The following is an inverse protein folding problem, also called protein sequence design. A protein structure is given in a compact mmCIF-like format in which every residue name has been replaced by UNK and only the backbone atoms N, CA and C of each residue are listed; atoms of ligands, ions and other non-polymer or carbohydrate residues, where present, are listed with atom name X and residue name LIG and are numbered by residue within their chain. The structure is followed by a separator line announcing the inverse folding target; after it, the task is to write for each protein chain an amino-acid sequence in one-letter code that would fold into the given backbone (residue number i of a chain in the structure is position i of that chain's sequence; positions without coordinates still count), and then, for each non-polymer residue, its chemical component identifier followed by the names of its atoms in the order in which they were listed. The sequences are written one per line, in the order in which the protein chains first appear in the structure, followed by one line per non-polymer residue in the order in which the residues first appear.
data_IF_269028266387
#
_entry.id   IF_269028266387
#
_cell.length_a   1.000
_cell.length_b   1.000
_cell.length_c   1.000
_cell.angle_alpha   90.00
_cell.angle_beta   90.00
_cell.angle_gamma   90.00
#
_symmetry.space_group_name_H-M   'P 1'
#
loop_
_entity.id
_entity.type
_entity.pdbx_description
1 polymer ?
#
# COMPACT_ATOMS: atom_id res chain seq x y z
N UNK A 1 30.93 21.46 66.60
CA UNK A 1 31.86 20.19 66.79
C UNK A 1 32.58 19.37 65.58
N UNK A 2 33.76 19.65 65.40
CA UNK A 2 34.63 19.32 66.16
C UNK A 2 35.11 18.28 66.29
N UNK A 3 35.95 17.60 65.60
CA UNK A 3 37.32 17.36 65.29
C UNK A 3 38.13 16.05 64.69
N UNK A 4 38.96 16.33 63.98
CA UNK A 4 40.00 15.11 63.20
C UNK A 4 40.86 14.50 63.73
N UNK A 5 41.47 13.70 62.91
CA UNK A 5 42.60 12.88 63.78
C UNK A 5 42.57 11.24 63.18
N UNK A 6 43.50 10.31 62.44
CA UNK A 6 44.97 10.74 61.88
C UNK A 6 45.46 9.22 61.50
N UNK A 7 46.08 9.42 60.33
CA UNK A 7 46.86 8.23 60.08
C UNK A 7 47.95 7.53 60.88
N UNK A 8 48.61 6.44 60.55
CA UNK A 8 48.97 6.31 59.80
C UNK A 8 49.51 4.80 58.64
N UNK A 9 49.78 5.49 57.61
CA UNK A 9 51.22 4.70 57.63
C UNK A 9 51.77 3.59 57.31
N UNK A 10 52.44 2.43 56.25
CA UNK A 10 53.19 1.87 55.99
C UNK A 10 53.54 1.53 54.50
N UNK A 11 54.82 2.15 54.06
CA UNK A 11 55.20 1.88 52.83
C UNK A 11 55.96 0.35 52.38
N UNK A 12 55.74 -0.32 51.36
CA UNK A 12 57.05 -0.66 50.62
C UNK A 12 56.05 -1.84 49.53
N UNK A 13 56.58 -1.45 48.22
CA UNK A 13 57.74 -0.88 47.38
C UNK A 13 57.98 -2.53 46.68
N UNK A 14 58.13 -1.96 44.99
CA UNK A 14 59.12 -2.52 44.38
C UNK A 14 57.85 -3.49 43.27
N UNK A 15 58.27 -3.17 41.82
CA UNK A 15 58.58 -2.55 40.93
C UNK A 15 58.33 -2.57 39.52
N UNK A 16 58.21 -1.07 38.84
CA UNK A 16 57.49 -1.27 37.78
C UNK A 16 59.05 -1.33 36.67
N UNK A 17 59.37 -2.09 35.61
CA UNK A 17 60.22 -2.59 34.83
C UNK A 17 59.34 -2.16 33.36
N UNK A 18 59.52 -1.16 32.90
CA UNK A 18 59.31 -0.67 31.56
C UNK A 18 60.03 -1.58 30.56
N UNK A 19 59.53 -2.49 30.22
CA UNK A 19 60.79 -2.85 28.56
C UNK A 19 59.58 -2.54 27.66
N UNK A 20 60.59 -1.93 27.03
CA UNK A 20 61.25 -0.87 26.09
C UNK A 20 60.83 -2.07 24.60
N UNK A 21 59.48 -1.03 23.39
CA UNK A 21 59.21 -1.92 22.46
C UNK A 21 60.18 -1.14 21.34
N UNK A 22 61.22 -1.70 21.48
CA UNK A 22 61.92 -1.13 20.12
C UNK A 22 61.47 -1.84 18.83
N UNK A 23 60.95 -0.88 17.91
CA UNK A 23 60.58 -0.84 16.49
C UNK A 23 61.76 -1.49 15.61
N UNK A 24 61.47 -2.85 15.02
CA UNK A 24 62.28 -3.17 14.25
C UNK A 24 62.16 -3.78 12.97
N UNK A 25 61.92 -3.55 11.98
CA UNK A 25 61.45 -4.24 11.07
C UNK A 25 60.44 -3.75 9.89
N UNK A 26 60.14 -3.06 8.65
CA UNK A 26 59.23 -2.85 8.41
C UNK A 26 58.39 -3.41 7.07
N UNK A 27 59.23 -4.96 6.83
CA UNK A 27 58.97 -5.43 5.66
C UNK A 27 58.80 -7.01 5.54
N UNK A 28 57.91 -7.65 6.25
CA UNK A 28 57.89 -8.56 5.75
C UNK A 28 55.46 -8.79 6.30
N UNK A 29 55.46 -9.92 5.53
CA UNK A 29 53.76 -9.52 5.66
C UNK A 29 53.53 -10.80 6.35
N UNK A 30 52.06 -10.68 6.78
CA UNK A 30 51.58 -11.83 7.92
C UNK A 30 51.37 -13.24 6.93
N UNK A 31 51.59 -13.22 6.12
CA UNK A 31 51.87 -15.04 5.35
C UNK A 31 53.34 -15.60 5.66
N UNK A 32 54.13 -14.83 5.72
CA UNK A 32 55.42 -15.31 6.15
C UNK A 32 55.64 -15.76 7.44
N UNK A 33 55.03 -15.10 8.62
CA UNK A 33 55.04 -15.83 9.77
C UNK A 33 54.50 -16.97 10.64
N UNK A 34 53.89 -17.50 9.38
CA UNK A 34 52.76 -18.61 9.51
C UNK A 34 52.94 -19.78 8.67
N UNK A 35 54.64 -20.16 7.99
CA UNK A 35 54.71 -21.31 7.12
C UNK A 35 54.53 -22.31 7.44
N UNK A 36 55.06 -22.41 8.71
CA UNK A 36 55.75 -23.86 9.46
C UNK A 36 54.34 -24.80 10.00
N UNK A 37 53.52 -24.47 10.03
CA UNK A 37 52.54 -25.63 10.42
C UNK A 37 51.49 -26.42 9.21
N UNK A 38 51.86 -26.81 8.32
CA UNK A 38 50.88 -27.25 7.65
C UNK A 38 51.46 -28.06 7.40
N UNK A 39 50.81 -29.57 8.04
CA UNK A 39 50.84 -30.85 7.36
C UNK A 39 49.91 -31.60 8.20
N UNK A 40 49.18 -31.74 6.79
CA UNK A 40 48.06 -33.21 6.53
C UNK A 40 47.16 -33.65 8.46
N UNK A 41 45.96 -33.19 8.08
CA UNK A 41 44.69 -34.22 7.99
C UNK A 41 43.42 -33.35 7.07
N UNK A 42 43.03 -33.98 6.07
CA UNK A 42 42.00 -33.84 5.14
C UNK A 42 40.85 -34.99 5.66
N UNK A 43 39.95 -33.82 6.59
CA UNK A 43 38.90 -34.21 7.29
C UNK A 43 37.86 -33.56 6.80
N UNK A 44 37.44 -33.96 5.54
CA UNK A 44 36.00 -32.52 5.05
C UNK A 44 35.17 -32.44 6.23
N UNK A 45 35.07 -31.16 6.75
CA UNK A 45 34.48 -30.67 7.56
C UNK A 45 33.07 -30.81 7.34
N UNK A 46 31.94 -31.52 8.02
CA UNK A 46 30.36 -31.34 7.33
C UNK A 46 29.96 -29.70 7.40
N UNK A 47 30.41 -29.10 8.11
CA UNK A 47 30.01 -27.61 8.33
C UNK A 47 30.58 -26.83 6.87
N UNK A 48 31.66 -27.10 6.46
CA UNK A 48 32.19 -26.52 4.59
C UNK A 48 31.19 -26.92 3.77
N UNK A 49 30.82 -28.13 4.05
CA UNK A 49 29.75 -28.37 3.15
C UNK A 49 28.44 -27.96 3.11
N UNK A 50 28.48 -27.75 4.23
CA UNK A 50 27.43 -27.40 4.64
C UNK A 50 26.93 -25.47 3.89
N UNK A 51 27.78 -24.94 3.94
CA UNK A 51 28.43 -23.69 3.62
C UNK A 51 28.43 -23.33 2.50
N UNK A 52 29.00 -24.59 1.37
CA UNK A 52 29.36 -24.72 0.24
C UNK A 52 27.73 -24.52 -0.62
N UNK A 53 27.47 -25.58 0.39
CA UNK A 53 25.56 -26.00 -0.62
C UNK A 53 24.80 -25.32 0.25
N UNK A 54 24.98 -24.54 1.03
CA UNK A 54 23.99 -22.68 1.14
C UNK A 54 24.68 -21.75 0.21
N UNK A 55 25.81 -21.94 -0.65
CA UNK A 55 26.18 -21.03 -1.43
C UNK A 55 25.88 -21.74 -3.25
N UNK A 56 25.49 -22.65 -3.28
CA UNK A 56 25.12 -23.22 -4.46
C UNK A 56 23.53 -23.40 -4.63
N UNK A 57 22.75 -22.72 -3.56
CA UNK A 57 21.39 -23.28 -3.64
C UNK A 57 20.81 -21.87 -4.59
N UNK A 58 20.34 -21.97 -5.79
CA UNK A 58 20.06 -21.15 -6.66
C UNK A 58 19.13 -20.42 -6.08
N UNK A 59 19.58 -18.49 -5.53
CA UNK A 59 19.03 -17.44 -5.70
C UNK A 59 17.51 -17.96 -6.14
N UNK A 60 16.93 -18.52 -5.81
CA UNK A 60 15.42 -18.45 -6.04
C UNK A 60 14.77 -16.67 -6.72
N UNK A 61 15.13 -16.37 -7.77
CA UNK A 61 14.47 -15.23 -8.23
C UNK A 61 13.32 -14.64 -7.57
N UNK A 62 13.92 -13.71 -6.58
CA UNK A 62 12.44 -13.40 -5.90
C UNK A 62 11.32 -12.03 -6.43
N UNK A 63 11.33 -12.38 -7.89
CA UNK A 63 10.93 -11.65 -8.92
C UNK A 63 10.11 -12.63 -9.47
N UNK A 64 9.88 -14.00 -9.22
CA UNK A 64 9.23 -15.20 -10.27
C UNK A 64 7.63 -14.71 -9.79
N UNK A 65 6.58 -13.97 -10.24
CA UNK A 65 5.29 -14.19 -10.15
C UNK A 65 4.87 -15.05 -10.24
N UNK A 66 4.76 -16.39 -8.88
CA UNK A 66 3.95 -17.51 -8.56
C UNK A 66 2.81 -16.78 -9.08
N UNK A 67 2.38 -15.97 -9.62
CA UNK A 67 0.58 -16.08 -10.30
C UNK A 67 0.32 -17.66 -10.35
N UNK A 68 -0.88 -18.03 -9.35
CA UNK A 68 -1.45 -19.48 -10.15
C UNK A 68 -2.13 -19.33 -11.36
N UNK A 69 -1.67 -20.38 -11.94
CA UNK A 69 -2.12 -20.16 -13.49
C UNK A 69 -3.91 -19.65 -13.73
N UNK A 70 -4.58 -19.34 -12.34
CA UNK A 70 -5.83 -19.14 -12.43
C UNK A 70 -6.33 -17.53 -11.82
N UNK A 71 -5.26 -16.88 -11.69
CA UNK A 71 -5.58 -15.59 -10.98
C UNK A 71 -6.20 -14.50 -11.69
N UNK A 72 -7.81 -13.85 -11.72
CA UNK A 72 -8.14 -12.57 -12.50
C UNK A 72 -8.61 -11.83 -11.82
N UNK A 73 -8.24 -10.72 -12.53
CA UNK A 73 -8.50 -9.52 -11.60
C UNK A 73 -10.26 -9.00 -11.85
N UNK A 74 -10.70 -8.19 -11.09
CA UNK A 74 -11.71 -7.18 -11.13
C UNK A 74 -12.82 -8.28 -11.05
N UNK A 75 -13.29 -9.45 -10.44
CA UNK A 75 -14.00 -10.60 -10.31
C UNK A 75 -14.47 -9.97 -9.02
N UNK A 76 -15.93 -9.93 -8.95
CA UNK A 76 -16.16 -9.65 -7.78
C UNK A 76 -16.37 -11.20 -6.89
N UNK A 77 -16.72 -11.27 -5.54
CA UNK A 77 -17.67 -12.08 -4.95
C UNK A 77 -18.86 -12.53 -4.88
N UNK A 78 -19.03 -13.55 -5.51
CA UNK A 78 -20.52 -13.61 -5.60
C UNK A 78 -21.08 -14.96 -4.98
N UNK A 79 -21.62 -14.67 -4.07
CA UNK A 79 -22.34 -15.87 -3.02
C UNK A 79 -23.30 -16.40 -3.81
N UNK A 80 -22.79 -17.59 -4.93
CA UNK A 80 -24.01 -18.67 -5.47
C UNK A 80 -24.38 -19.38 -4.11
N UNK A 81 -25.57 -18.81 -3.47
CA UNK A 81 -26.29 -19.41 -2.64
C UNK A 81 -27.84 -19.95 -3.37
N UNK A 82 -28.09 -21.53 -3.61
CA UNK A 82 -29.34 -21.82 -3.96
C UNK A 82 -30.00 -21.83 -2.27
N UNK A 83 -31.11 -20.65 -2.80
CA UNK A 83 -31.73 -21.28 -1.16
C UNK A 83 -31.94 -20.05 0.22
N UNK A 84 -31.54 -18.90 -0.20
CA UNK A 84 -31.37 -17.89 0.88
C UNK A 84 -30.19 -16.48 1.28
N UNK A 85 -30.80 -15.44 1.22
CA UNK A 85 -30.57 -14.26 1.13
C UNK A 85 -29.39 -13.94 2.26
N UNK A 86 -28.28 -13.19 1.99
CA UNK A 86 -27.90 -11.80 2.39
C UNK A 86 -26.26 -10.95 1.76
N UNK A 87 -26.35 -10.15 1.16
CA UNK A 87 -25.09 -9.62 0.65
C UNK A 87 -23.96 -9.69 1.88
N UNK A 88 -23.52 -11.19 2.07
CA UNK A 88 -22.74 -11.17 2.97
C UNK A 88 -20.75 -11.47 2.43
N UNK A 89 -20.96 -11.05 1.36
CA UNK A 89 -19.62 -11.60 0.58
C UNK A 89 -18.65 -10.16 0.54
N UNK A 90 -17.41 -10.15 0.59
CA UNK A 90 -16.64 -8.96 0.63
C UNK A 90 -16.99 -8.82 -1.02
N UNK A 91 -17.99 -8.35 -1.52
CA UNK A 91 -18.23 -8.57 -3.10
C UNK A 91 -17.32 -7.98 -4.05
N UNK A 92 -16.46 -6.94 -3.33
CA UNK A 92 -15.58 -6.26 -4.27
C UNK A 92 -14.34 -6.37 -3.18
N UNK A 93 -13.21 -7.45 -3.28
CA UNK A 93 -12.16 -7.81 -1.99
C UNK A 93 -10.83 -6.76 -2.78
N UNK A 94 -11.05 -5.95 -3.85
CA UNK A 94 -9.90 -5.30 -3.78
C UNK A 94 -10.19 -4.21 -3.01
N UNK A 95 -11.29 -3.00 -2.76
CA UNK A 95 -11.52 -2.66 -1.70
C UNK A 95 -10.95 -2.70 -0.38
N UNK A 96 -9.89 -1.42 -0.16
CA UNK A 96 -8.82 -1.60 1.28
C UNK A 96 -8.86 -0.46 2.06
N UNK A 97 -9.29 -0.50 3.58
CA UNK A 97 -8.97 0.49 4.12
C UNK A 97 -7.90 0.86 4.72
N UNK A 98 -7.45 2.06 4.52
CA UNK A 98 -6.13 2.93 5.02
C UNK A 98 -6.75 3.00 6.72
N UNK A 99 -6.37 2.74 7.69
CA UNK A 99 -6.13 2.91 8.86
C UNK A 99 -4.90 3.35 9.16
N UNK A 100 -4.59 4.23 10.50
CA UNK A 100 -3.62 4.51 11.47
C UNK A 100 -4.16 4.63 12.72
N UNK A 101 -3.27 4.63 13.88
CA UNK A 101 -3.24 4.53 15.05
C UNK A 101 -2.79 3.06 15.59
N UNK A 102 -1.86 2.85 16.59
CA UNK A 102 -1.78 1.89 17.21
C UNK A 102 -2.99 1.56 18.21
N UNK A 103 -3.57 2.05 19.14
CA UNK A 103 -4.60 1.30 20.02
C UNK A 103 -5.45 1.86 19.69
N UNK A 104 -5.91 3.00 19.02
CA UNK A 104 -7.31 2.96 18.31
C UNK A 104 -7.26 3.38 16.69
N UNK A 105 -6.89 2.35 15.88
CA UNK A 105 -7.22 2.09 14.61
C UNK A 105 -8.34 3.04 14.20
N UNK A 106 -8.35 4.21 13.46
CA UNK A 106 -8.73 4.77 12.48
C UNK A 106 -8.95 4.57 10.99
N UNK A 107 -10.07 4.33 10.58
CA UNK A 107 -10.38 4.63 9.21
C UNK A 107 -9.99 5.97 8.44
N UNK A 108 -9.42 6.40 7.83
CA UNK A 108 -9.58 8.09 7.11
C UNK A 108 -9.62 7.90 5.83
N UNK A 109 -9.22 6.84 5.19
CA UNK A 109 -9.04 6.65 3.51
C UNK A 109 -9.50 5.49 3.42
N UNK A 110 -10.17 5.29 1.67
CA UNK A 110 -9.90 3.72 1.17
C UNK A 110 -8.96 3.80 0.33
N UNK A 111 -8.83 2.79 -0.66
CA UNK A 111 -7.78 2.44 -1.23
C UNK A 111 -8.70 1.39 -1.88
N UNK A 112 -7.97 0.76 -3.51
CA UNK A 112 -8.05 -0.36 -4.20
C UNK A 112 -6.76 -1.04 -4.61
N UNK A 113 -6.75 -2.82 -3.79
CA UNK A 113 -5.34 -3.00 -3.95
C UNK A 113 -5.44 -3.49 -5.54
N UNK A 114 -4.37 -3.56 -6.77
CA UNK A 114 -4.25 -3.47 -7.85
C UNK A 114 -3.77 -4.66 -8.51
N UNK A 115 -2.43 -5.40 -7.22
CA UNK A 115 -1.98 -6.35 -7.49
C UNK A 115 -1.65 -6.81 -6.09
N UNK A 116 0.06 -7.98 -5.88
CA UNK A 116 -0.44 -8.77 -4.79
C UNK A 116 -0.31 -7.73 -3.64
N UNK A 117 0.88 -6.77 -3.95
CA UNK A 117 1.32 -6.13 -2.71
C UNK A 117 1.25 -4.75 -3.21
N UNK A 118 0.59 -3.81 -3.77
CA UNK A 118 -0.10 -2.43 -4.05
C UNK A 118 -1.19 -2.12 -4.22
N UNK A 119 -0.98 -0.85 -2.88
CA UNK A 119 -2.53 -0.47 -2.89
C UNK A 119 -2.76 1.15 -3.87
N UNK A 120 -3.69 1.21 -4.67
CA UNK A 120 -3.76 2.38 -5.11
C UNK A 120 -4.63 3.78 -4.24
N UNK A 121 -4.61 4.49 -3.99
CA UNK A 121 -5.00 5.86 -3.03
C UNK A 121 -4.98 6.74 -3.64
N UNK A 122 -5.76 7.77 -3.11
CA UNK A 122 -5.74 9.32 -3.62
C UNK A 122 -4.13 10.30 -2.92
N UNK A 123 -3.65 11.12 -3.02
CA UNK A 123 -2.56 11.95 -3.24
C UNK A 123 -2.51 12.55 -1.71
N UNK A 124 -3.83 13.17 -1.80
CA UNK A 124 -3.64 13.54 -0.65
C UNK A 124 -4.36 13.35 0.55
N UNK A 125 -4.48 11.80 0.98
CA UNK A 125 -4.61 10.51 1.78
C UNK A 125 -3.40 10.11 2.82
N UNK A 126 -2.29 10.76 1.87
CA UNK A 126 -0.67 10.39 2.31
C UNK A 126 0.18 11.71 2.01
N UNK A 127 -0.20 12.70 1.48
CA UNK A 127 0.63 13.63 1.08
C UNK A 127 1.01 14.18 2.47
N UNK A 128 2.48 14.58 3.13
CA UNK A 128 2.54 15.12 4.45
C UNK A 128 2.51 14.44 5.10
N UNK A 129 1.45 12.85 5.23
CA UNK A 129 1.12 12.06 6.37
C UNK A 129 1.43 10.59 6.14
N UNK A 130 2.70 10.12 5.92
CA UNK A 130 3.04 8.91 5.63
C UNK A 130 3.33 7.79 6.24
N UNK A 131 3.48 8.13 7.82
CA UNK A 131 3.67 7.43 8.69
C UNK A 131 2.29 6.66 9.17
N UNK A 132 2.60 4.95 9.55
CA UNK A 132 1.99 4.29 10.62
C UNK A 132 0.55 4.12 9.49
N UNK A 133 0.56 3.63 8.60
CA UNK A 133 -0.50 3.28 7.92
C UNK A 133 -0.85 1.82 7.53
N UNK A 134 -1.94 1.41 8.31
CA UNK A 134 -1.73 -0.10 7.70
C UNK A 134 -3.08 -0.23 6.76
N UNK A 135 -2.83 -1.26 6.00
CA UNK A 135 -4.16 -1.73 4.80
C UNK A 135 -4.78 -3.27 5.62
N UNK A 136 -5.81 -2.43 5.55
CA UNK A 136 -7.15 -3.70 5.65
C UNK A 136 -8.27 -4.17 4.79
N UNK A 137 -8.30 -5.67 4.22
CA UNK A 137 -8.98 -6.17 3.43
C UNK A 137 -9.64 -7.28 3.30
N UNK A 138 -10.78 -7.75 2.58
CA UNK A 138 -11.96 -8.27 2.82
C UNK A 138 -12.13 -7.76 4.12
N UNK A 139 -12.25 -6.58 4.37
CA UNK A 139 -13.54 -5.64 5.67
C UNK A 139 -14.52 -5.67 5.07
N UNK A 140 -16.06 -5.83 5.94
CA UNK A 140 -17.67 -5.60 5.65
C UNK A 140 -17.66 -4.36 6.78
N UNK A 141 -17.60 -4.82 7.80
CA UNK A 141 -17.94 -4.47 9.23
C UNK A 141 -16.96 -3.98 9.75
N UNK A 142 -16.91 -2.56 10.11
CA UNK A 142 -15.67 -2.12 10.98
C UNK A 142 -15.66 -2.13 12.31
N UNK A 143 -16.47 -2.53 12.54
CA UNK A 143 -16.51 -3.11 14.07
C UNK A 143 -16.35 -4.61 14.68
N UNK A 144 -16.40 -5.28 12.78
CA UNK A 144 -15.51 -6.36 13.46
C UNK A 144 -14.58 -6.90 13.74
N UNK A 145 -14.57 -8.20 14.88
CA UNK A 145 -13.18 -8.30 15.27
C UNK A 145 -12.12 -9.19 14.03
N UNK A 146 -12.48 -9.56 13.32
CA UNK A 146 -12.10 -10.11 12.10
C UNK A 146 -11.18 -9.29 11.67
N UNK A 147 -10.03 -8.56 11.46
CA UNK A 147 -9.16 -7.60 10.53
C UNK A 147 -9.19 -8.14 9.00
N UNK A 148 -9.75 -9.51 8.78
CA UNK A 148 -9.31 -9.89 7.32
C UNK A 148 -7.81 -10.09 6.85
N UNK A 149 -7.09 -9.65 5.82
CA UNK A 149 -5.60 -9.18 5.48
C UNK A 149 -5.30 -7.80 6.22
N UNK A 150 -4.56 -8.01 6.84
CA UNK A 150 -3.49 -6.66 7.41
C UNK A 150 -2.36 -6.77 6.44
N UNK A 151 -1.93 -5.51 6.27
CA UNK A 151 -0.44 -5.11 6.00
C UNK A 151 -0.05 -3.84 6.20
N UNK A 152 0.90 -3.57 6.83
CA UNK A 152 1.78 -2.73 7.10
C UNK A 152 1.90 -1.62 5.31
N UNK A 153 2.51 -0.48 5.65
CA UNK A 153 3.02 0.74 4.28
C UNK A 153 4.14 0.27 4.71
N UNK A 154 5.15 -0.44 3.47
CA UNK A 154 6.57 0.39 3.69
C UNK A 154 6.89 0.95 2.84
N UNK A 155 6.71 1.21 2.04
CA UNK A 155 6.36 2.49 0.77
C UNK A 155 5.57 3.12 0.48
N UNK A 156 5.47 4.77 0.64
CA UNK A 156 4.43 5.62 0.16
C UNK A 156 4.54 6.18 -0.99
N UNK A 157 4.29 6.38 -2.32
CA UNK A 157 4.95 6.86 -3.67
C UNK A 157 3.84 7.44 -4.16
N UNK A 158 3.77 9.25 -3.52
CA UNK A 158 3.15 9.88 -4.35
C UNK A 158 2.80 10.26 -6.13
N UNK A 159 2.33 10.75 -6.38
CA UNK A 159 2.54 11.02 -8.15
C UNK A 159 3.41 12.41 -7.85
N UNK A 160 4.48 12.28 -8.76
CA UNK A 160 5.46 13.40 -8.78
C UNK A 160 4.84 14.96 -9.21
N UNK A 161 3.63 14.95 -9.81
CA UNK A 161 3.23 16.30 -10.18
C UNK A 161 1.75 16.21 -9.14
N UNK A 162 1.62 15.74 -8.21
CA UNK A 162 0.60 15.97 -7.47
C UNK A 162 0.49 17.21 -7.09
N UNK A 163 -0.37 18.04 -7.12
CA UNK A 163 -0.90 19.86 -6.78
C UNK A 163 -2.02 20.08 -5.82
N UNK A 164 -1.53 19.62 -4.46
CA UNK A 164 -2.49 20.43 -3.23
C UNK A 164 -3.29 20.99 -3.09
N UNK A 165 -3.06 22.32 -3.96
CA UNK A 165 -4.12 23.18 -4.28
C UNK A 165 -5.44 23.14 -5.39
N UNK A 166 -4.51 22.21 -6.38
CA UNK A 166 -5.64 22.24 -7.46
C UNK A 166 -6.23 20.59 -7.33
N UNK A 167 -5.84 20.23 -6.40
CA UNK A 167 -5.97 18.75 -6.21
C UNK A 167 -6.19 18.22 -7.56
N UNK A 168 -4.78 18.22 -8.66
CA UNK A 168 -5.17 17.18 -10.04
C UNK A 168 -3.24 16.63 -9.90
N UNK A 169 -3.97 15.36 -10.36
CA UNK A 169 -2.89 14.37 -10.19
C UNK A 169 -3.17 13.48 -8.56
N UNK A 170 -3.99 13.39 -8.41
CA UNK A 170 -4.12 13.37 -7.12
C UNK A 170 -4.52 11.73 -6.65
N UNK A 171 -3.22 10.73 -7.01
CA UNK A 171 -2.92 9.63 -7.44
C UNK A 171 -1.53 8.80 -6.36
N UNK A 172 -1.82 8.44 -5.50
CA UNK A 172 -0.68 7.64 -4.84
C UNK A 172 -0.71 5.99 -4.89
N UNK A 173 0.45 5.57 -4.82
CA UNK A 173 0.87 3.99 -4.42
C UNK A 173 1.34 3.43 -2.94
N UNK A 174 0.72 2.70 -2.25
CA UNK A 174 1.13 1.96 -0.60
C UNK A 174 1.58 0.82 -1.40
N UNK A 175 3.37 0.32 -1.24
CA UNK A 175 3.74 -0.99 -1.27
C UNK A 175 3.41 -1.39 0.17
N UNK A 176 2.96 -2.90 0.15
CA UNK A 176 3.16 -3.61 1.66
C UNK A 176 3.93 -4.20 1.82
N UNK A 177 4.05 -4.46 3.13
CA UNK A 177 5.22 -4.87 3.98
C UNK A 177 5.49 -6.33 3.49
N UNK A 178 4.35 -6.95 2.95
CA UNK A 178 4.54 -8.44 2.07
C UNK A 178 3.37 -8.82 1.35
N UNK A 179 3.59 -9.24 0.35
CA UNK A 179 2.22 -10.14 -0.27
C UNK A 179 1.11 -10.47 0.17
N UNK A 180 -0.15 -10.02 -0.48
CA UNK A 180 -1.86 -10.54 -0.13
C UNK A 180 -1.80 -12.18 -1.14
N UNK A 181 -2.29 -12.82 -0.87
CA UNK A 181 -2.81 -13.90 -1.45
C UNK A 181 -3.47 -14.04 -1.88
N UNK A 182 -3.63 -13.80 -3.50
CA UNK A 182 -4.22 -13.55 -4.66
C UNK A 182 -5.33 -15.04 -5.40
N UNK A 183 -5.65 -15.23 -3.85
CA UNK A 183 -6.51 -16.81 -3.95
C UNK A 183 -8.07 -16.78 -3.76
N UNK A 184 -8.97 -17.83 -4.16
CA UNK A 184 -10.19 -17.85 -3.64
C UNK A 184 -10.89 -16.42 -3.99
N UNK A 185 -11.29 -15.88 -2.10
CA UNK A 185 -12.08 -14.65 -2.07
C UNK A 185 -10.86 -13.10 -2.18
N UNK A 186 -9.89 -13.46 -2.77
CA UNK A 186 -9.09 -12.20 -2.33
C UNK A 186 -8.66 -11.91 -3.72
N UNK A 187 -8.96 -10.94 -4.54
CA UNK A 187 -8.70 -10.61 -5.77
C UNK A 187 -8.05 -8.93 -6.08
N UNK A 188 -7.29 -8.62 -6.85
CA UNK A 188 -7.00 -7.35 -7.10
C UNK A 188 -8.26 -7.16 -8.37
N UNK A 189 -8.34 -5.39 -8.47
CA UNK A 189 -9.23 -4.89 -9.41
C UNK A 189 -8.48 -5.06 -10.50
N UNK A 190 -9.43 -4.75 -11.55
CA UNK A 190 -8.44 -4.77 -13.22
C UNK A 190 -7.86 -3.29 -13.47
N UNK A 191 -6.90 -2.81 -14.09
CA UNK A 191 -6.21 -1.77 -14.12
C UNK A 191 -7.11 -1.47 -15.63
N UNK A 192 -7.63 -0.29 -16.22
CA UNK A 192 -7.55 -0.26 -17.36
C UNK A 192 -7.04 -0.12 -18.39
N UNK A 193 -7.06 -0.05 -20.11
CA UNK A 193 -6.05 0.14 -20.69
C UNK A 193 -5.94 1.77 -21.17
N UNK A 194 -4.54 2.16 -21.69
CA UNK A 194 -4.33 3.30 -21.67
C UNK A 194 -5.21 4.08 -22.35
N UNK A 195 -5.89 5.68 -21.70
CA UNK A 195 -7.00 6.18 -22.53
C UNK A 195 -8.26 5.64 -22.35
N UNK A 196 -8.21 4.16 -21.76
CA UNK A 196 -9.81 3.88 -22.14
C UNK A 196 -11.11 4.88 -21.34
N UNK A 197 -11.97 5.07 -22.10
CA UNK A 197 -13.09 6.53 -21.81
C UNK A 197 -13.99 5.21 -21.18
N UNK A 198 -14.62 5.84 -20.04
CA UNK A 198 -15.48 5.87 -19.33
C UNK A 198 -17.18 6.26 -19.50
N UNK A 199 -17.03 7.48 -20.03
CA UNK A 199 -18.05 8.35 -20.15
C UNK A 199 -19.48 7.67 -20.93
N UNK A 200 -20.15 8.11 -20.13
CA UNK A 200 -21.77 7.06 -20.36
C UNK A 200 -21.76 5.96 -19.42
N UNK A 201 -21.01 5.25 -19.11
CA UNK A 201 -20.95 4.22 -18.49
C UNK A 201 -21.75 4.19 -16.43
N UNK A 202 -22.03 3.14 -16.44
CA UNK A 202 -22.26 3.15 -14.55
C UNK A 202 -21.49 2.64 -14.07
N UNK A 203 -20.75 3.59 -13.52
CA UNK A 203 -19.99 2.98 -12.36
C UNK A 203 -20.24 2.51 -10.69
N UNK A 204 -19.67 2.14 -10.22
CA UNK A 204 -20.11 1.52 -8.48
C UNK A 204 -18.67 2.40 -7.91
N UNK A 205 -19.14 2.98 -6.44
CA UNK A 205 -18.63 3.89 -5.40
C UNK A 205 -18.18 2.91 -4.68
N UNK A 206 -17.50 1.99 -4.18
CA UNK A 206 -17.57 1.30 -2.52
C UNK A 206 -16.63 2.15 -1.63
N UNK A 207 -17.22 2.11 -0.45
CA UNK A 207 -16.53 2.44 0.31
C UNK A 207 -17.40 2.25 2.08
N UNK A 208 -16.91 2.81 2.89
CA UNK A 208 -17.42 3.33 4.55
C UNK A 208 -17.33 4.73 4.85
N UNK A 209 -17.08 5.52 4.11
CA UNK A 209 -17.70 7.28 4.27
C UNK A 209 -18.90 7.02 4.87
N UNK A 210 -19.35 8.10 5.09
CA UNK A 210 -20.37 8.97 5.27
C UNK A 210 -21.69 8.67 4.35
N UNK A 211 -22.75 8.22 5.28
CA UNK A 211 -23.94 7.65 4.30
C UNK A 211 -24.50 9.26 3.75
N UNK A 212 -24.36 10.28 4.27
CA UNK A 212 -24.61 11.48 4.22
C UNK A 212 -24.14 12.44 4.44
N UNK A 213 -23.93 13.38 3.84
CA UNK A 213 -22.82 14.49 4.23
C UNK A 213 -23.30 15.39 5.64
N UNK A 214 -22.44 15.44 6.34
CA UNK A 214 -22.32 16.20 7.83
C UNK A 214 -23.31 14.86 8.85
N UNK A 215 -23.29 13.28 7.88
CA UNK A 215 -23.83 11.95 8.54
C UNK A 215 -23.00 11.92 9.49
N UNK A 216 -22.88 10.13 9.68
CA UNK A 216 -22.26 9.36 10.04
C UNK A 216 -21.78 8.71 9.20
N UNK A 217 -20.21 8.09 10.05
CA UNK A 217 -19.76 7.01 8.69
C UNK A 217 -20.61 5.77 8.89
N UNK A 218 -20.74 4.78 7.36
CA UNK A 218 -21.23 3.50 7.94
C UNK A 218 -20.05 2.70 8.79
N UNK A 219 -20.27 1.57 9.27
CA UNK A 219 -19.94 0.33 10.33
C UNK A 219 -20.04 -0.51 8.78
N UNK A 220 -20.73 -0.63 7.92
CA UNK A 220 -20.76 -1.69 6.89
C UNK A 220 -20.54 -1.26 5.28
N UNK A 221 -19.86 -1.83 4.52
CA UNK A 221 -19.75 -1.53 3.28
C UNK A 221 -20.24 -1.16 2.49
N UNK A 222 -20.53 0.10 1.91
CA UNK A 222 -21.80 0.62 0.94
C UNK A 222 -21.45 0.76 -0.31
N UNK A 223 -22.48 0.24 -1.28
CA UNK A 223 -22.27 0.82 -2.07
C UNK A 223 -23.13 1.70 -2.90
N UNK A 224 -22.66 2.59 -3.98
CA UNK A 224 -23.57 3.84 -4.71
C UNK A 224 -23.19 3.19 -5.97
N UNK A 225 -24.39 3.03 -6.75
CA UNK A 225 -24.53 3.38 -8.72
C UNK A 225 -24.52 4.29 -9.05
N UNK A 226 -23.38 4.86 -10.00
CA UNK A 226 -22.90 6.62 -10.07
C UNK A 226 -23.00 6.75 -12.07
N UNK A 227 -23.57 7.44 -12.72
CA UNK A 227 -23.17 7.60 -13.76
C UNK A 227 -22.14 8.38 -14.30
N UNK A 228 -20.91 8.20 -14.99
CA UNK A 228 -19.69 8.65 -15.67
C UNK A 228 -20.35 9.50 -16.38
N UNK A 229 -19.68 10.94 -16.11
CA UNK A 229 -20.02 12.15 -16.93
C UNK A 229 -18.07 12.47 -17.67
N UNK A 230 -19.23 13.20 -19.26
CA UNK A 230 -17.58 13.12 -19.77
C UNK A 230 -17.02 14.55 -18.78
N UNK A 231 -16.08 15.18 -19.14
CA UNK A 231 -15.39 16.53 -18.66
C UNK A 231 -15.80 17.42 -19.35
N UNK A 232 -16.66 17.76 -20.32
CA UNK A 232 -17.17 18.44 -20.88
C UNK A 232 -18.09 19.27 -20.37
N UNK A 233 -19.32 17.93 -19.86
CA UNK A 233 -20.66 17.96 -19.09
C UNK A 233 -20.35 18.44 -17.55
N UNK A 234 -19.23 17.80 -17.22
CA UNK A 234 -18.24 18.09 -15.96
C UNK A 234 -18.24 19.40 -15.47
N UNK A 235 -17.46 20.17 -16.72
CA UNK A 235 -17.27 21.73 -16.91
C UNK A 235 -18.58 22.64 -16.79
N UNK A 236 -19.44 22.06 -17.46
CA UNK A 236 -21.02 22.66 -17.43
C UNK A 236 -21.63 22.76 -16.15
N UNK A 237 -21.04 22.05 -15.24
CA UNK A 237 -21.48 22.22 -13.61
C UNK A 237 -20.54 23.23 -12.89
N UNK A 238 -20.64 23.69 -11.36
CA UNK A 238 -20.48 24.47 -10.90
C UNK A 238 -18.68 24.31 -10.42
N UNK A 239 -18.11 23.07 -11.36
CA UNK A 239 -16.55 22.93 -11.39
C UNK A 239 -16.03 23.48 -12.40
N UNK A 240 -16.44 24.36 -13.42
CA UNK A 240 -15.97 24.85 -14.26
C UNK A 240 -14.85 24.56 -14.97
N UNK A 241 -14.06 25.43 -14.79
CA UNK A 241 -12.40 25.48 -15.54
C UNK A 241 -11.89 24.25 -14.85
N UNK A 242 -12.54 23.77 -13.76
CA UNK A 242 -11.30 23.46 -12.64
C UNK A 242 -11.33 21.64 -12.57
N UNK A 243 -12.24 20.91 -14.03
CA UNK A 243 -12.13 19.49 -14.24
C UNK A 243 -10.74 19.61 -14.98
N UNK A 244 -9.82 19.36 -14.67
CA UNK A 244 -8.34 19.08 -15.58
C UNK A 244 -8.39 17.29 -16.61
N UNK A 245 -7.81 16.87 -17.30
CA UNK A 245 -7.57 16.05 -18.66
C UNK A 245 -7.60 14.52 -17.66
N UNK A 246 -7.05 14.66 -16.44
CA UNK A 246 -6.66 13.75 -15.53
C UNK A 246 -7.74 13.10 -14.96
N UNK A 247 -8.42 14.17 -14.50
CA UNK A 247 -10.03 13.86 -13.38
C UNK A 247 -11.20 13.27 -14.46
N UNK A 248 -11.60 12.82 -13.57
CA UNK A 248 -13.18 12.30 -14.57
C UNK A 248 -14.05 12.38 -13.53
N UNK A 249 -15.19 12.67 -14.19
CA UNK A 249 -16.69 13.37 -13.25
C UNK A 249 -17.89 11.76 -13.13
N UNK A 250 -17.96 11.74 -11.86
CA UNK A 250 -19.58 10.72 -12.00
C UNK A 250 -20.87 11.37 -10.92
N UNK A 251 -21.95 10.92 -10.92
CA UNK A 251 -23.09 11.39 -10.60
C UNK A 251 -23.99 11.78 -11.40
N UNK A 252 -25.34 11.79 -10.40
CA UNK A 252 -26.71 12.99 -11.60
C UNK A 252 -26.45 14.13 -10.98
N UNK A 253 -25.93 14.54 -12.32
CA UNK A 253 -25.93 16.17 -12.23
C UNK A 253 -27.17 16.78 -11.93
N UNK A 254 -28.30 16.76 -12.52
CA UNK A 254 -29.61 17.54 -12.48
C UNK A 254 -29.76 17.11 -11.31
N UNK A 255 -30.06 15.86 -10.50
CA UNK A 255 -31.33 15.48 -9.73
C UNK A 255 -30.23 15.44 -8.38
N UNK A 256 -28.52 15.37 -8.38
CA UNK A 256 -28.17 14.94 -7.02
C UNK A 256 -28.17 13.46 -6.25
N UNK A 257 -28.26 13.22 -5.29
CA UNK A 257 -28.50 12.09 -4.56
C UNK A 257 -27.83 11.02 -4.67
N UNK A 258 -26.81 10.66 -5.62
CA UNK A 258 -25.89 10.16 -5.30
C UNK A 258 -24.08 10.15 -5.15
N UNK A 259 -23.37 9.87 -4.52
CA UNK A 259 -22.08 10.38 -4.72
C UNK A 259 -21.42 9.44 -3.64
N UNK A 260 -19.99 9.79 -3.83
CA UNK A 260 -19.35 8.95 -2.77
C UNK A 260 -19.72 10.53 -1.75
N UNK A 261 -18.93 9.64 -0.53
CA UNK A 261 -18.60 11.18 0.52
C UNK A 261 -17.84 10.83 1.56
N UNK A 262 -17.73 11.98 2.32
CA UNK A 262 -16.51 11.82 3.80
C UNK A 262 -16.09 10.78 4.08
N UNK A 263 -14.55 9.89 3.83
CA UNK A 263 -14.09 8.70 4.43
C UNK A 263 -14.31 7.95 3.15
N UNK A 264 -14.80 8.35 1.89
CA UNK A 264 -14.49 7.21 0.59
C UNK A 264 -13.22 7.54 0.16
N UNK A 265 -12.66 8.90 0.27
CA UNK A 265 -11.36 8.90 -0.66
C UNK A 265 -10.27 8.11 -0.59
N UNK A 266 -9.92 8.18 -1.74
CA UNK A 266 -8.90 7.27 -2.05
C UNK A 266 -9.35 5.50 -2.48
N UNK A 267 -10.52 5.63 -2.19
CA UNK A 267 -11.61 4.84 -2.63
C UNK A 267 -12.04 4.47 -4.16
N UNK A 268 -11.92 3.12 -4.43
CA UNK A 268 -12.77 2.96 -5.78
C UNK A 268 -13.72 3.35 -6.41
N UNK A 269 -14.00 3.65 -7.53
CA UNK A 269 -14.70 3.84 -8.40
C UNK A 269 -14.68 3.12 -9.87
N UNK A 270 -15.33 1.94 -9.69
CA UNK A 270 -15.17 0.55 -10.58
C UNK A 270 -16.38 0.58 -11.53
N UNK A 271 -16.32 0.42 -13.37
CA UNK A 271 -17.15 0.25 -13.74
C UNK A 271 -16.86 -1.74 -14.66
N UNK A 272 -18.24 -2.04 -14.89
CA UNK A 272 -17.92 -3.48 -14.96
C UNK A 272 -18.39 -3.23 -16.46
N UNK A 273 -17.11 -4.38 -17.03
CA UNK A 273 -17.47 -4.71 -18.59
C UNK A 273 -16.85 -6.32 -18.79
N UNK A 274 -17.99 -6.72 -17.86
CA UNK A 274 -17.60 -7.95 -17.91
C UNK A 274 -16.66 -8.65 -16.61
N UNK A 275 -15.64 -8.03 -16.03
CA UNK A 275 -15.21 -7.78 -14.92
C UNK A 275 -14.74 -5.84 -14.40
N UNK A 276 -14.58 -6.04 -13.43
CA UNK A 276 -14.66 -4.76 -12.92
C UNK A 276 -13.30 -3.97 -12.72
N UNK A 277 -13.19 -3.09 -13.93
CA UNK A 277 -11.95 -1.81 -14.15
C UNK A 277 -12.38 -1.12 -13.01
N UNK A 278 -11.04 -0.46 -12.86
CA UNK A 278 -10.81 0.79 -11.57
C UNK A 278 -10.52 2.05 -12.74
N UNK A 279 -12.02 2.66 -13.02
CA UNK A 279 -12.27 3.48 -13.71
C UNK A 279 -11.41 5.17 -13.01
N UNK A 280 -11.57 5.12 -11.56
CA UNK A 280 -11.38 6.47 -11.11
C UNK A 280 -10.65 6.13 -9.21
N UNK A 281 -10.26 7.09 -8.61
CA UNK A 281 -9.65 7.01 -7.60
C UNK A 281 -10.72 8.05 -6.33
N UNK A 282 -11.47 8.19 -5.55
CA UNK A 282 -12.24 9.26 -5.10
C UNK A 282 -10.95 10.62 -4.38
N UNK A 283 -11.62 11.96 -4.91
CA UNK A 283 -10.36 12.35 -4.83
C UNK A 283 -11.59 13.77 -3.70
N UNK A 284 -12.51 14.09 -4.96
CA UNK A 284 -12.94 15.34 -4.32
C UNK A 284 -14.37 15.97 -4.85
N UNK A 285 -14.78 16.39 -4.04
CA UNK A 285 -16.49 16.95 -4.32
C UNK A 285 -17.03 17.88 -3.65
N UNK A 286 -18.09 18.63 -3.71
CA UNK A 286 -18.62 19.71 -3.25
C UNK A 286 -20.11 19.09 -2.48
N UNK A 287 -19.69 19.12 -1.40
CA UNK A 287 -20.34 18.34 -0.33
C UNK A 287 -20.70 16.85 -0.82
N UNK A 288 -21.53 16.41 -0.63
CA UNK A 288 -22.38 15.01 -0.70
C UNK A 288 -23.53 14.70 -1.75
N UNK A 289 -23.63 14.47 -3.12
CA UNK A 289 -24.46 14.57 -3.87
C UNK A 289 -25.14 15.16 -3.31
N UNK A 290 -24.58 16.68 -3.65
CA UNK A 290 -25.09 18.05 -4.11
C UNK A 290 -25.94 18.16 -5.95
N UNK A 291 -27.03 18.85 -5.76
CA UNK A 291 -27.78 18.75 -7.47
C UNK A 291 -26.07 19.48 -7.99
N UNK A 292 -25.99 19.78 -9.64
CA UNK A 292 -24.61 20.13 -10.34
C UNK A 292 -23.38 20.17 -9.64
N UNK A 293 -23.06 19.45 -8.56
CA UNK A 293 -21.72 18.90 -7.80
C UNK A 293 -21.78 17.34 -7.96
N UNK A 294 -20.95 16.62 -9.16
CA UNK A 294 -20.77 15.59 -9.02
C UNK A 294 -19.70 15.10 -8.42
N UNK A 295 -19.19 14.15 -8.28
CA UNK A 295 -17.79 13.57 -7.47
C UNK A 295 -17.03 13.86 -8.72
N UNK A 296 -15.65 13.92 -7.87
CA UNK A 296 -14.77 13.96 -8.65
C UNK A 296 -13.61 12.99 -8.29
N UNK A 297 -12.57 12.50 -9.34
CA UNK A 297 -11.95 11.10 -9.47
C UNK A 297 -10.47 11.11 -10.27
N UNK A 298 -9.45 10.89 -9.76
CA UNK A 298 -8.58 10.88 -10.29
C UNK A 298 -8.36 9.70 -11.09
N UNK A 299 -8.77 10.34 -12.76
CA UNK A 299 -8.60 9.33 -14.36
C UNK A 299 -7.44 8.41 -14.06
N UNK A 300 -7.56 7.38 -13.50
CA UNK A 300 -6.53 5.66 -13.31
C UNK A 300 -6.28 5.77 -14.77
N UNK A 301 -6.76 5.74 -16.05
CA UNK A 301 -6.26 5.71 -17.34
C UNK A 301 -5.24 6.49 -18.00
N UNK A 302 -5.52 7.50 -17.08
CA UNK A 302 -3.68 8.74 -17.22
C UNK A 302 -2.96 8.49 -16.37
N UNK A 303 -2.90 7.69 -15.99
CA UNK A 303 -1.97 7.14 -15.04
C UNK A 303 -0.53 5.90 -15.19
N UNK A 304 -1.36 5.25 -15.95
CA UNK A 304 -0.91 3.84 -16.07
C UNK A 304 0.85 3.62 -15.81
N UNK A 305 1.06 4.21 -16.95
CA UNK A 305 2.64 4.09 -17.49
C UNK A 305 3.57 4.49 -15.69
N UNK A 306 2.73 5.14 -14.98
CA UNK A 306 3.64 5.64 -13.65
C UNK A 306 3.17 4.25 -12.77
N UNK A 307 1.90 3.94 -12.84
CA UNK A 307 1.58 2.73 -11.68
C UNK A 307 2.47 1.75 -12.25
N UNK A 308 2.74 1.24 -13.63
CA UNK A 308 3.55 0.25 -13.96
C UNK A 308 4.53 0.51 -13.89
N UNK A 309 5.48 1.52 -14.05
CA UNK A 309 7.25 1.55 -13.43
C UNK A 309 6.81 1.44 -12.03
N UNK A 310 6.32 2.17 -11.58
CA UNK A 310 6.59 1.81 -10.00
C UNK A 310 5.86 0.80 -8.97
N UNK A 311 5.61 -0.47 -9.72
CA UNK A 311 4.71 -1.70 -9.38
C UNK A 311 5.26 -3.01 -9.84
N UNK A 312 6.13 -2.39 -10.66
CA UNK A 312 6.80 -3.28 -11.29
C UNK A 312 7.28 -4.88 -11.13
N UNK A 313 7.98 -4.83 -9.51
CA UNK A 313 7.97 -5.93 -8.47
C UNK A 313 6.67 -6.59 -8.14
N UNK A 314 5.58 -6.34 -8.32
CA UNK A 314 4.46 -6.56 -7.80
C UNK A 314 4.22 -7.87 -9.04
N UNK A 315 3.27 -8.40 -8.47
CA UNK A 315 2.74 -9.75 -9.48
C UNK A 315 1.23 -8.93 -9.79
N UNK A 316 0.83 -9.33 -11.28
CA UNK A 316 -0.79 -9.28 -11.48
C UNK A 316 -1.45 -10.33 -12.11
N UNK A 317 -2.74 -10.01 -11.41
CA UNK A 317 -3.71 -11.01 -12.38
C UNK A 317 -3.96 -11.17 -14.05
N UNK A 318 -4.28 -11.78 -14.49
CA UNK A 318 -4.75 -11.59 -15.83
C UNK A 318 -6.29 -10.96 -15.82
N UNK A 319 -6.44 -10.05 -17.38
CA UNK A 319 -7.36 -9.15 -17.21
C UNK A 319 -8.17 -9.78 -18.43
#
# INVERSE_FOLDING_TARGET
MRSYLALPLLLLGIGLTLAQYQYQNPHQTLAQQFADVVDVVDVADPADQALKAAKSRPVKNRNQCTTKQNCFCGTPNVNRIVGGQQVRSNKYPWTAQLVKGRHYPRLFCGGSLINDRYVLTAAHCVHGNRDQITIRLLQIDRSSRDPGIVRKVVQTTVHPNYDPNRIVNDVALLKLESPVPLTGNMRPVCLPDANHNFDGKTAVVAGWGLIKEGGVTSNYLQEVNVPVISNAQCRQTRYKDKIAEVMLCAGLVQQGGKDACQGDSGGPLIVNEGRYKLAGVVSFGYGCAQKNAPGVYARVSKFLDWIQKNTADGCYCQS
#
